data_IF_403467992864
#
_entry.id   IF_403467992864
#
_cell.length_a   1.000
_cell.length_b   1.000
_cell.length_c   1.000
_cell.angle_alpha   90.00
_cell.angle_beta   90.00
_cell.angle_gamma   90.00
#
_symmetry.space_group_name_H-M   'P 1'
#
loop_
_entity.id
_entity.type
_entity.pdbx_description
1 polymer ?
#
# COMPACT_ATOMS: atom_id res chain seq x y z
N UNK A 1 74.32 83.72 -17.97
CA UNK A 1 75.55 82.76 -17.73
C UNK A 1 74.78 81.60 -17.06
N UNK A 2 74.70 80.38 -16.86
CA UNK A 2 74.57 79.33 -17.84
C UNK A 2 73.44 78.52 -17.78
N UNK A 3 72.55 77.90 -18.61
CA UNK A 3 71.79 76.40 -18.04
C UNK A 3 72.62 75.58 -18.70
N UNK A 4 72.85 74.17 -18.43
CA UNK A 4 71.59 73.50 -18.72
C UNK A 4 70.63 72.19 -17.86
N UNK A 5 69.65 71.85 -18.58
CA UNK A 5 69.42 70.22 -18.71
C UNK A 5 69.99 69.56 -17.70
N UNK A 6 68.56 69.22 -17.55
CA UNK A 6 68.53 67.36 -17.79
C UNK A 6 66.85 67.12 -17.74
N UNK A 7 66.46 67.29 -18.78
CA UNK A 7 65.09 65.69 -18.77
C UNK A 7 65.56 65.33 -18.68
N UNK A 8 65.54 63.57 -18.18
CA UNK A 8 65.09 62.89 -18.93
C UNK A 8 64.37 61.42 -18.01
N UNK A 9 63.20 60.67 -18.53
CA UNK A 9 62.49 59.52 -18.19
C UNK A 9 63.21 59.06 -16.98
N UNK A 10 62.61 57.65 -16.47
CA UNK A 10 62.59 56.33 -16.39
C UNK A 10 61.81 56.09 -15.34
N UNK A 11 60.67 55.28 -16.51
CA UNK A 11 60.22 54.07 -15.53
C UNK A 11 59.39 54.33 -14.22
N UNK A 12 57.96 54.28 -14.62
CA UNK A 12 57.13 53.62 -13.87
C UNK A 12 57.54 52.10 -13.35
N UNK A 13 57.95 51.92 -12.17
CA UNK A 13 58.04 51.14 -11.26
C UNK A 13 56.84 50.43 -10.36
N UNK A 14 55.98 49.42 -10.18
CA UNK A 14 54.91 49.30 -10.39
C UNK A 14 54.87 49.67 -8.24
N UNK A 15 54.36 50.67 -8.36
CA UNK A 15 54.02 51.30 -7.05
C UNK A 15 53.61 50.13 -5.92
N UNK A 16 54.78 50.24 -4.85
CA UNK A 16 54.45 49.28 -3.63
C UNK A 16 53.87 49.81 -2.59
N UNK A 17 52.38 49.28 -3.07
CA UNK A 17 51.09 49.68 -2.15
C UNK A 17 51.91 49.83 -0.99
N UNK A 18 51.30 50.89 0.27
CA UNK A 18 51.64 51.34 1.62
C UNK A 18 50.92 50.02 2.07
N UNK A 19 51.28 49.58 3.54
CA UNK A 19 51.29 48.75 4.24
C UNK A 19 49.16 48.75 4.81
N UNK A 20 48.91 50.37 4.69
CA UNK A 20 47.64 50.54 5.37
C UNK A 20 47.10 50.03 3.85
N UNK A 21 47.06 50.60 2.39
CA UNK A 21 46.56 49.62 1.35
C UNK A 21 46.36 48.05 1.39
N UNK A 22 47.52 47.52 1.63
CA UNK A 22 47.46 45.94 1.60
C UNK A 22 46.85 45.75 2.64
N UNK A 23 46.76 46.39 3.83
CA UNK A 23 45.75 45.49 4.96
C UNK A 23 44.42 46.16 4.85
N UNK A 24 44.20 47.17 4.10
CA UNK A 24 42.75 47.45 3.47
C UNK A 24 41.77 46.35 2.25
N UNK A 25 42.78 46.11 1.77
CA UNK A 25 42.84 44.83 0.45
C UNK A 25 42.77 43.75 0.95
N UNK A 26 42.99 43.29 2.01
CA UNK A 26 43.04 41.99 2.73
C UNK A 26 41.51 41.99 3.48
N UNK A 27 41.26 42.91 4.07
CA UNK A 27 39.96 43.17 4.92
C UNK A 27 38.91 43.04 4.02
N UNK A 28 39.32 43.96 2.40
CA UNK A 28 38.15 43.53 1.71
C UNK A 28 37.93 42.21 1.31
N UNK A 29 38.96 41.78 0.74
CA UNK A 29 38.91 40.03 0.36
C UNK A 29 38.33 39.15 1.55
N UNK A 30 38.74 39.46 2.67
CA UNK A 30 38.26 38.33 3.72
C UNK A 30 36.78 38.68 3.82
N UNK A 31 36.17 39.92 3.64
CA UNK A 31 34.68 40.13 3.56
C UNK A 31 34.16 39.55 3.06
N UNK A 32 34.36 39.54 1.49
CA UNK A 32 34.14 38.94 0.34
C UNK A 32 33.78 37.59 0.53
N UNK A 33 35.08 37.00 0.79
CA UNK A 33 34.63 35.59 1.41
C UNK A 33 34.02 34.93 2.46
N UNK A 34 33.70 36.40 3.53
CA UNK A 34 32.55 35.75 4.35
C UNK A 34 31.20 35.81 3.70
N UNK A 35 31.03 36.86 3.22
CA UNK A 35 29.70 36.94 1.98
C UNK A 35 29.35 35.89 1.50
N UNK A 36 30.55 35.29 0.76
CA UNK A 36 30.20 34.38 0.26
C UNK A 36 30.30 32.98 0.29
N UNK A 37 30.88 32.57 1.89
CA UNK A 37 30.55 31.45 2.58
C UNK A 37 29.15 32.03 3.45
N UNK A 38 28.15 33.08 3.60
CA UNK A 38 27.01 33.24 3.90
C UNK A 38 26.07 32.61 3.10
N UNK A 39 26.32 33.17 1.77
CA UNK A 39 25.26 33.16 0.97
C UNK A 39 25.29 30.89 0.48
N UNK A 40 26.58 30.39 0.14
CA UNK A 40 26.53 29.12 0.41
C UNK A 40 25.75 28.50 1.67
N UNK A 41 26.11 28.85 2.69
CA UNK A 41 25.40 28.44 3.81
C UNK A 41 23.76 28.59 3.79
N UNK A 42 23.43 29.59 3.28
CA UNK A 42 22.18 29.90 3.48
C UNK A 42 21.36 28.86 2.24
N UNK A 43 22.21 28.70 0.96
CA UNK A 43 21.89 28.02 0.00
C UNK A 43 21.36 26.18 0.54
N UNK A 44 22.40 25.92 1.54
CA UNK A 44 22.59 24.64 2.03
C UNK A 44 21.39 24.11 2.96
N UNK A 45 20.92 25.34 3.63
CA UNK A 45 19.55 25.31 4.56
C UNK A 45 18.68 25.19 3.70
N UNK A 46 18.73 26.03 2.86
CA UNK A 46 17.84 26.11 2.06
C UNK A 46 17.20 24.25 1.12
N UNK A 47 18.19 23.79 0.76
CA UNK A 47 18.73 22.27 0.51
C UNK A 47 17.69 21.64 1.61
N UNK A 48 18.53 21.31 2.65
CA UNK A 48 18.38 20.60 3.69
C UNK A 48 16.73 21.06 3.91
N UNK A 49 16.25 21.53 4.18
CA UNK A 49 14.75 22.23 4.51
C UNK A 49 14.07 21.88 3.36
N UNK A 50 14.25 21.65 2.19
CA UNK A 50 13.41 21.18 0.95
C UNK A 50 13.67 19.98 0.95
N UNK A 51 15.05 19.11 1.47
CA UNK A 51 15.25 17.76 1.48
C UNK A 51 14.89 17.04 3.01
N UNK A 52 14.14 17.81 3.72
CA UNK A 52 13.44 17.74 5.14
C UNK A 52 12.36 17.59 4.75
N UNK A 53 11.32 18.74 4.20
CA UNK A 53 10.05 18.12 3.54
C UNK A 53 9.80 17.16 2.90
N UNK A 54 10.68 16.67 1.90
CA UNK A 54 10.04 15.32 0.68
C UNK A 54 10.41 14.33 1.64
N UNK A 55 11.59 14.34 2.50
CA UNK A 55 11.60 13.25 3.56
C UNK A 55 10.11 12.87 4.36
N UNK A 56 9.30 13.99 5.26
CA UNK A 56 8.27 13.80 5.52
C UNK A 56 7.39 13.84 4.34
N UNK A 57 7.31 14.20 3.96
CA UNK A 57 6.35 13.35 2.70
C UNK A 57 6.02 12.33 2.18
N UNK A 58 7.29 11.74 2.21
CA UNK A 58 7.69 10.38 1.51
C UNK A 58 7.23 9.16 2.97
N UNK A 59 7.12 9.77 4.14
CA UNK A 59 7.12 8.84 5.25
C UNK A 59 5.73 9.11 5.79
N UNK A 60 5.32 10.22 5.62
CA UNK A 60 3.81 10.25 4.98
C UNK A 60 3.18 9.76 4.47
N UNK A 61 3.58 9.38 3.50
CA UNK A 61 2.77 8.59 2.26
C UNK A 61 3.14 6.78 2.52
N UNK A 62 4.50 6.26 2.88
CA UNK A 62 4.31 5.21 3.74
C UNK A 62 3.75 4.77 4.63
N UNK A 63 3.48 5.60 6.04
CA UNK A 63 2.90 5.60 6.65
C UNK A 63 1.17 5.48 6.15
N UNK A 64 1.02 5.79 5.78
CA UNK A 64 -0.44 5.97 5.27
C UNK A 64 -1.04 4.68 4.33
N UNK A 65 0.02 4.51 3.55
CA UNK A 65 -0.28 2.78 2.76
C UNK A 65 0.23 1.69 3.79
N UNK A 66 0.90 1.52 4.37
CA UNK A 66 0.87 0.90 5.98
C UNK A 66 -0.10 0.63 7.05
N UNK A 67 -0.67 2.05 7.37
CA UNK A 67 -2.06 1.59 7.94
C UNK A 67 -3.12 1.18 6.92
N UNK A 68 -3.46 1.71 5.57
CA UNK A 68 -4.14 1.16 4.86
C UNK A 68 -3.93 -0.67 5.15
N UNK A 69 -3.02 -0.96 4.35
CA UNK A 69 -2.78 -2.57 4.69
C UNK A 69 -3.01 -2.97 6.02
N UNK A 70 -2.88 -2.34 7.23
CA UNK A 70 -2.94 -3.15 8.28
C UNK A 70 -4.37 -3.23 8.69
N UNK A 71 -5.14 -2.40 8.06
CA UNK A 71 -6.53 -2.13 8.04
C UNK A 71 -7.53 -3.48 7.16
N UNK A 72 -6.62 -3.57 6.22
CA UNK A 72 -6.91 -4.61 4.99
C UNK A 72 -7.02 -6.04 6.12
N UNK A 73 -5.91 -6.06 6.36
CA UNK A 73 -5.83 -7.33 7.22
C UNK A 73 -6.38 -7.71 8.42
N UNK A 74 -6.02 -6.67 9.15
CA UNK A 74 -7.74 -6.27 10.42
C UNK A 74 -8.65 -6.80 9.93
N UNK A 75 -9.34 -6.61 8.83
CA UNK A 75 -10.48 -6.64 8.48
C UNK A 75 -10.73 -8.40 7.78
N UNK A 76 -9.71 -8.87 7.42
CA UNK A 76 -9.46 -10.19 6.28
C UNK A 76 -9.49 -10.98 8.02
N UNK A 77 -8.82 -10.86 8.48
CA UNK A 77 -8.78 -11.67 9.87
C UNK A 77 -10.01 -11.53 11.19
N UNK A 78 -10.43 -10.46 10.68
CA UNK A 78 -12.27 -10.78 11.75
C UNK A 78 -12.60 -12.04 10.82
N UNK A 79 -13.14 -11.72 9.23
CA UNK A 79 -14.02 -12.57 8.70
C UNK A 79 -13.14 -13.70 9.13
N UNK A 80 -11.95 -14.09 8.77
CA UNK A 80 -11.28 -15.64 8.75
C UNK A 80 -12.06 -16.27 10.11
N UNK A 81 -11.81 -15.47 11.12
CA UNK A 81 -12.59 -16.04 12.68
C UNK A 81 -13.73 -16.35 12.48
N UNK A 82 -14.74 -15.30 11.53
CA UNK A 82 -16.02 -15.38 11.89
C UNK A 82 -16.22 -16.86 10.72
N UNK A 83 -15.75 -17.16 10.00
CA UNK A 83 -16.14 -18.14 9.19
C UNK A 83 -15.29 -19.77 9.90
N UNK A 84 -14.35 -19.34 10.85
CA UNK A 84 -13.77 -20.81 11.59
C UNK A 84 -15.28 -21.27 12.62
N UNK A 85 -15.58 -20.07 13.38
CA UNK A 85 -16.51 -19.85 14.20
C UNK A 85 -17.71 -20.55 13.60
N UNK A 86 -18.71 -19.70 12.69
CA UNK A 86 -19.51 -20.46 11.81
C UNK A 86 -20.03 -22.06 11.21
N UNK A 87 -18.50 -22.16 10.89
CA UNK A 87 -18.28 -23.57 10.37
C UNK A 87 -18.11 -24.73 11.84
N UNK A 88 -17.81 -24.20 12.74
CA UNK A 88 -17.71 -25.26 13.89
C UNK A 88 -18.89 -25.14 14.43
N UNK A 89 -20.03 -24.40 14.21
CA UNK A 89 -21.16 -24.06 14.97
C UNK A 89 -22.20 -25.04 13.88
N UNK A 90 -21.64 -24.74 12.61
CA UNK A 90 -22.49 -25.61 11.50
C UNK A 90 -22.25 -27.06 11.66
N UNK A 91 -21.20 -27.64 11.86
CA UNK A 91 -21.05 -28.90 12.32
C UNK A 91 -22.16 -29.68 13.41
N UNK A 92 -22.21 -28.90 14.50
CA UNK A 92 -22.69 -29.29 15.50
C UNK A 92 -24.23 -29.13 15.38
N UNK A 93 -24.93 -28.02 14.89
CA UNK A 93 -26.13 -27.63 14.91
C UNK A 93 -27.12 -27.70 13.48
N UNK A 94 -25.76 -28.17 12.33
CA UNK A 94 -26.57 -27.67 10.85
C UNK A 94 -26.76 -25.86 10.58
N UNK A 95 -26.88 -25.99 9.37
CA UNK A 95 -26.89 -23.97 8.79
C UNK A 95 -27.21 -22.98 9.56
N UNK A 96 -26.75 -22.09 9.97
CA UNK A 96 -27.39 -21.29 11.19
C UNK A 96 -28.42 -20.48 10.57
N UNK A 97 -29.30 -20.12 11.33
CA UNK A 97 -30.77 -19.38 11.44
C UNK A 97 -31.33 -18.28 10.58
N UNK A 98 -31.91 -18.96 9.54
CA UNK A 98 -32.02 -17.75 8.11
C UNK A 98 -30.82 -18.14 6.99
N UNK A 99 -30.32 -19.36 7.30
CA UNK A 99 -29.61 -20.01 6.59
C UNK A 99 -30.17 -20.90 5.73
N UNK A 100 -30.70 -21.61 4.30
CA UNK A 100 -31.40 -22.63 3.71
C UNK A 100 -30.76 -24.11 4.67
N UNK A 101 -32.18 -24.99 4.61
CA UNK A 101 -30.83 -26.22 4.83
C UNK A 101 -29.72 -26.64 3.35
N UNK A 102 -28.84 -27.48 3.91
CA UNK A 102 -27.94 -27.95 2.78
C UNK A 102 -28.14 -28.29 1.67
N UNK A 103 -29.68 -29.07 1.46
CA UNK A 103 -30.46 -29.69 0.23
C UNK A 103 -30.56 -28.46 -0.37
N UNK A 104 -31.34 -27.31 -0.30
CA UNK A 104 -31.46 -26.16 -1.06
C UNK A 104 -29.86 -25.38 -1.28
N UNK A 105 -29.37 -25.64 -0.92
CA UNK A 105 -27.79 -24.89 -1.08
C UNK A 105 -27.13 -25.33 -1.54
N UNK A 106 -27.44 -26.24 -2.14
CA UNK A 106 -26.62 -27.39 -3.03
C UNK A 106 -27.32 -27.19 -4.25
N UNK A 107 -28.77 -27.16 -4.66
CA UNK A 107 -29.53 -26.61 -5.51
C UNK A 107 -28.77 -25.31 -5.97
N UNK A 108 -29.02 -24.59 -5.45
CA UNK A 108 -29.38 -22.95 -5.48
C UNK A 108 -27.45 -23.07 -6.26
N UNK A 109 -26.17 -23.60 -5.35
CA UNK A 109 -24.95 -23.69 -5.99
C UNK A 109 -24.78 -24.67 -7.36
N UNK A 110 -25.90 -25.27 -7.58
CA UNK A 110 -25.79 -26.02 -8.68
C UNK A 110 -26.28 -25.40 -10.48
N UNK A 111 -27.14 -24.22 -10.31
CA UNK A 111 -27.79 -23.55 -11.11
C UNK A 111 -26.63 -22.46 -11.38
N UNK A 112 -25.56 -21.42 -10.61
CA UNK A 112 -24.61 -20.88 -10.59
C UNK A 112 -23.42 -21.11 -11.88
N UNK A 113 -23.20 -20.51 -12.34
CA UNK A 113 -22.52 -20.72 -13.68
C UNK A 113 -21.18 -20.06 -12.96
N UNK A 114 -20.83 -19.89 -11.84
CA UNK A 114 -19.68 -19.68 -11.29
C UNK A 114 -19.23 -20.81 -10.38
N UNK A 115 -19.74 -21.78 -10.26
CA UNK A 115 -19.22 -22.98 -9.55
C UNK A 115 -18.85 -23.83 -10.86
N UNK A 116 -17.75 -24.43 -10.68
CA UNK A 116 -17.07 -25.70 -11.61
C UNK A 116 -16.99 -26.59 -10.85
N UNK A 117 -17.50 -27.90 -10.79
CA UNK A 117 -16.96 -28.93 -10.30
C UNK A 117 -15.82 -29.49 -10.65
N UNK A 118 -15.09 -29.64 -12.05
CA UNK A 118 -14.55 -30.53 -12.42
C UNK A 118 -12.77 -29.80 -11.57
N UNK A 119 -12.99 -28.05 -12.30
CA UNK A 119 -11.89 -27.26 -11.55
C UNK A 119 -11.78 -27.34 -10.14
N UNK A 120 -12.80 -27.12 -9.40
CA UNK A 120 -12.57 -27.23 -8.17
C UNK A 120 -12.07 -28.35 -7.65
N UNK A 121 -12.27 -30.33 -8.06
CA UNK A 121 -11.83 -31.15 -7.59
C UNK A 121 -10.19 -31.02 -8.29
N UNK A 122 -9.98 -30.50 -9.27
CA UNK A 122 -8.37 -30.28 -9.48
C UNK A 122 -7.95 -29.63 -8.64
N UNK A 123 -8.55 -28.26 -8.48
CA UNK A 123 -7.85 -27.84 -7.36
C UNK A 123 -7.50 -28.10 -5.91
N UNK A 124 -8.54 -28.83 -5.00
CA UNK A 124 -9.02 -29.42 -4.44
C UNK A 124 -8.68 -30.94 -4.37
N UNK A 125 -7.41 -31.86 -4.54
CA UNK A 125 -7.51 -33.03 -4.29
C UNK A 125 -8.09 -34.00 -3.09
N UNK A 126 -8.03 -33.25 -1.53
CA UNK A 126 -8.48 -33.48 -0.59
C UNK A 126 -9.82 -33.89 -0.45
N UNK A 127 -10.62 -33.42 -1.27
CA UNK A 127 -12.21 -33.49 -1.64
C UNK A 127 -12.20 -34.83 -1.77
N UNK A 128 -11.67 -35.28 -2.98
CA UNK A 128 -12.10 -36.55 -3.35
C UNK A 128 -11.38 -37.68 -1.96
N UNK A 129 -10.80 -37.30 -1.35
CA UNK A 129 -10.26 -38.27 -0.59
C UNK A 129 -11.57 -38.31 0.69
N UNK A 130 -12.09 -37.20 1.22
CA UNK A 130 -13.13 -37.05 1.66
C UNK A 130 -14.63 -37.60 1.35
N UNK A 131 -14.76 -38.20 0.24
CA UNK A 131 -15.69 -38.92 -0.33
C UNK A 131 -17.22 -37.92 -0.68
N UNK A 132 -17.36 -37.14 -0.49
CA UNK A 132 -18.01 -35.76 -0.31
C UNK A 132 -18.31 -35.29 -2.25
N UNK A 133 -19.26 -35.02 -2.49
CA UNK A 133 -19.81 -34.08 -3.45
C UNK A 133 -18.66 -32.78 -3.82
N UNK A 134 -18.62 -32.17 -4.59
CA UNK A 134 -17.60 -31.07 -4.50
C UNK A 134 -18.75 -30.45 -4.41
N UNK A 135 -19.97 -29.78 -4.38
CA UNK A 135 -21.47 -29.30 -4.08
C UNK A 135 -21.47 -29.26 -2.62
N UNK A 136 -21.28 -31.02 -2.10
CA UNK A 136 -21.47 -31.02 -0.81
C UNK A 136 -20.83 -30.21 0.12
N UNK A 137 -19.29 -30.25 -0.31
CA UNK A 137 -18.01 -30.16 0.50
C UNK A 137 -17.82 -28.59 0.21
N UNK A 138 -18.58 -27.76 -0.68
CA UNK A 138 -17.95 -26.55 -0.80
C UNK A 138 -19.14 -25.93 0.30
N UNK A 139 -20.37 -26.46 0.14
CA UNK A 139 -21.28 -25.88 1.46
C UNK A 139 -21.31 -26.03 2.82
N UNK A 140 -20.49 -26.92 2.72
CA UNK A 140 -20.27 -27.79 4.77
C UNK A 140 -19.19 -27.16 4.81
N UNK A 141 -18.41 -27.14 4.12
CA UNK A 141 -16.99 -26.51 4.44
C UNK A 141 -15.94 -26.08 3.78
N UNK A 142 -16.21 -26.19 2.14
CA UNK A 142 -15.34 -25.35 1.33
C UNK A 142 -15.45 -23.60 1.58
N UNK A 143 -16.47 -23.23 1.07
CA UNK A 143 -17.07 -21.55 1.58
C UNK A 143 -16.15 -21.40 2.82
N UNK A 144 -16.51 -21.66 3.70
CA UNK A 144 -15.94 -21.19 5.05
C UNK A 144 -14.43 -21.57 5.22
N UNK A 145 -14.03 -22.21 4.46
CA UNK A 145 -12.39 -22.46 4.48
C UNK A 145 -11.46 -21.48 3.58
N UNK A 146 -12.31 -20.30 2.99
CA UNK A 146 -12.20 -19.37 1.73
C UNK A 146 -11.72 -20.12 0.34
N UNK A 147 -12.32 -21.79 0.10
CA UNK A 147 -11.99 -22.09 -1.01
C UNK A 147 -13.28 -21.43 -1.94
N UNK A 148 -12.37 -21.22 -2.70
CA UNK A 148 -12.95 -20.75 -4.44
C UNK A 148 -13.79 -22.05 -5.41
N UNK A 149 -15.16 -21.71 -5.65
CA UNK A 149 -16.05 -22.38 -6.19
C UNK A 149 -15.79 -22.90 -7.76
N UNK A 150 -14.80 -21.94 -8.33
CA UNK A 150 -14.52 -21.66 -9.50
C UNK A 150 -13.22 -20.78 -9.65
N UNK A 151 -12.70 -20.75 -10.81
CA UNK A 151 -11.74 -19.68 -11.24
C UNK A 151 -12.45 -18.14 -11.09
N UNK A 152 -13.40 -18.09 -11.60
CA UNK A 152 -14.36 -16.53 -11.98
C UNK A 152 -15.39 -15.83 -10.52
N UNK A 153 -14.91 -16.54 -9.00
CA UNK A 153 -15.11 -15.91 -8.11
C UNK A 153 -14.62 -16.46 -6.89
N UNK A 154 -13.78 -14.98 -6.43
CA UNK A 154 -13.04 -14.95 -5.25
C UNK A 154 -13.81 -15.30 -4.02
N UNK A 155 -13.78 -16.15 -3.01
CA UNK A 155 -14.90 -16.60 -1.81
C UNK A 155 -14.16 -15.38 -1.06
N UNK A 156 -12.78 -15.24 -0.58
CA UNK A 156 -12.50 -14.76 0.72
C UNK A 156 -12.93 -12.97 0.10
N UNK A 157 -12.40 -12.60 -1.34
CA UNK A 157 -12.68 -11.22 -1.08
C UNK A 157 -14.41 -11.02 -1.08
N UNK A 158 -15.18 -11.77 -1.49
CA UNK A 158 -16.60 -11.60 -1.23
C UNK A 158 -17.05 -11.22 -0.12
N UNK A 159 -16.11 -12.18 0.93
CA UNK A 159 -16.66 -12.19 2.25
C UNK A 159 -15.94 -10.76 3.43
N UNK A 160 -14.67 -10.85 2.62
CA UNK A 160 -13.96 -9.31 2.77
C UNK A 160 -15.11 -8.43 2.56
N UNK A 161 -15.45 -7.93 1.41
CA UNK A 161 -16.42 -7.10 1.05
C UNK A 161 -17.95 -7.37 1.70
N UNK A 162 -18.28 -8.24 1.98
CA UNK A 162 -19.47 -8.98 2.58
C UNK A 162 -19.32 -8.94 3.86
N UNK A 163 -18.85 -8.90 5.07
CA UNK A 163 -18.65 -9.33 6.30
C UNK A 163 -19.39 -10.15 7.25
N UNK A 164 -21.12 -9.15 7.00
CA UNK A 164 -22.31 -9.44 7.48
C UNK A 164 -22.39 -11.05 6.71
N UNK A 165 -22.34 -11.18 5.74
CA UNK A 165 -22.59 -12.92 4.98
C UNK A 165 -21.72 -13.66 6.05
N UNK A 166 -20.41 -13.47 6.11
CA UNK A 166 -19.51 -14.19 6.89
C UNK A 166 -20.15 -14.66 8.42
N UNK A 167 -20.70 -13.82 9.18
CA UNK A 167 -20.65 -13.71 10.28
C UNK A 167 -22.74 -14.33 10.38
N UNK A 168 -23.05 -14.49 9.41
CA UNK A 168 -24.68 -14.92 9.30
C UNK A 168 -24.34 -16.28 8.75
N UNK A 169 -23.31 -16.67 8.45
CA UNK A 169 -22.63 -17.82 8.03
C UNK A 169 -22.97 -18.91 7.34
N UNK A 170 -23.45 -18.04 5.86
CA UNK A 170 -23.95 -18.04 4.08
C UNK A 170 -22.89 -18.34 3.60
N UNK A 171 -22.80 -19.67 3.01
CA UNK A 171 -21.47 -20.11 1.74
C UNK A 171 -21.09 -19.06 0.79
N UNK A 172 -20.57 -18.17 0.19
CA UNK A 172 -20.38 -16.94 -0.28
C UNK A 172 -20.94 -17.34 -1.62
N UNK A 173 -20.85 -18.07 -2.11
CA UNK A 173 -21.03 -18.49 -3.76
C UNK A 173 -22.75 -18.31 -4.02
N UNK A 174 -23.04 -19.06 -2.56
CA UNK A 174 -24.56 -19.52 -2.23
C UNK A 174 -25.31 -18.25 -2.47
N UNK A 175 -24.93 -17.15 -1.01
CA UNK A 175 -25.42 -16.13 -1.03
C UNK A 175 -25.35 -15.49 -2.17
N UNK A 176 -24.33 -15.14 -2.99
CA UNK A 176 -24.60 -14.10 -4.40
C UNK A 176 -25.27 -14.65 -5.61
N UNK A 177 -25.51 -16.01 -5.35
CA UNK A 177 -26.40 -16.86 -6.48
C UNK A 177 -28.34 -16.25 -6.05
N UNK A 178 -28.45 -16.09 -5.01
CA UNK A 178 -29.65 -15.92 -4.14
C UNK A 178 -30.26 -14.59 -4.01
N UNK A 179 -29.27 -13.78 -3.79
CA UNK A 179 -29.90 -12.56 -3.78
C UNK A 179 -28.49 -11.77 -3.60
N UNK A 180 -27.35 -11.59 -3.72
CA UNK A 180 -26.09 -10.76 -4.20
C UNK A 180 -26.25 -10.13 -5.30
N UNK A 181 -26.53 -11.34 -6.79
CA UNK A 181 -26.80 -10.21 -8.09
C UNK A 181 -28.08 -9.17 -8.03
N UNK A 182 -28.83 -9.51 -7.32
CA UNK A 182 -29.79 -8.56 -7.19
C UNK A 182 -30.28 -7.31 -6.32
N UNK A 183 -29.28 -7.63 -5.10
CA UNK A 183 -28.64 -6.63 -3.77
C UNK A 183 -27.67 -5.62 -4.73
N UNK A 184 -26.96 -6.10 -6.14
CA UNK A 184 -26.04 -5.16 -7.00
C UNK A 184 -24.79 -5.57 -6.03
N UNK A 185 -24.79 -6.51 -5.06
CA UNK A 185 -23.03 -6.97 -4.42
C UNK A 185 -22.05 -7.65 -5.45
N UNK A 186 -21.01 -7.15 -5.70
CA UNK A 186 -20.03 -7.21 -6.53
C UNK A 186 -19.54 -9.11 -6.69
N UNK A 187 -19.61 -9.49 -8.15
CA UNK A 187 -18.58 -10.66 -8.25
C UNK A 187 -17.54 -10.42 -7.66
N UNK A 188 -16.91 -10.95 -6.54
CA UNK A 188 -15.53 -10.80 -6.18
C UNK A 188 -14.19 -11.94 -6.98
#
# INVERSE_FOLDING_TARGET
MTAPDAQNDTSTAPGEKTPEQSHGEIQQLLRAEIDGLREILETRFREVAALTGRLEEIAGEARREADQEIALLKRRHEVELALVHVRTASWQNGPADGVPAFARQIEILGESPLFDPSWYLQTYPDVVESGMSPKEHYVRAGAFEGRNPGPEFDTMAYYVANPDIAHAGWPALVHYAAFGKADGRPVA
#
